data_IF_731084670574
#
_entry.id   IF_731084670574
#
_cell.length_a   1.000
_cell.length_b   1.000
_cell.length_c   1.000
_cell.angle_alpha   90.00
_cell.angle_beta   90.00
_cell.angle_gamma   90.00
#
_symmetry.space_group_name_H-M   'P 1'
#
loop_
_entity.id
_entity.type
_entity.pdbx_description
1 polymer ?
#
# COMPACT_ATOMS: atom_id res chain seq x y z
N UNK A 1 -15.37 -32.29 -6.16
CA UNK A 1 -13.41 -32.28 -6.81
C UNK A 1 -12.77 -30.93 -6.42
N UNK A 2 -11.87 -30.91 -5.68
CA UNK A 2 -10.70 -29.49 -5.69
C UNK A 2 -10.77 -29.13 -7.30
N UNK A 3 -10.93 -28.18 -7.02
CA UNK A 3 -10.63 -27.16 -8.47
C UNK A 3 -9.11 -27.30 -8.32
N UNK A 4 -8.47 -28.00 -9.55
CA UNK A 4 -7.13 -28.53 -9.48
C UNK A 4 -6.32 -27.64 -10.41
N UNK A 5 -7.22 -27.23 -10.93
CA UNK A 5 -6.13 -25.79 -12.31
C UNK A 5 -6.22 -24.49 -11.14
N UNK A 6 -5.21 -23.60 -10.50
CA UNK A 6 -5.02 -22.38 -10.39
C UNK A 6 -6.09 -21.72 -12.05
N UNK A 7 -7.04 -20.98 -11.41
CA UNK A 7 -7.47 -19.58 -11.95
C UNK A 7 -6.70 -18.78 -12.64
N UNK A 8 -6.76 -18.31 -14.06
CA UNK A 8 -6.26 -17.15 -14.75
C UNK A 8 -6.53 -16.34 -13.82
N UNK A 9 -5.64 -14.81 -14.06
CA UNK A 9 -6.26 -13.34 -12.81
C UNK A 9 -7.45 -12.84 -13.77
N UNK A 10 -7.75 -13.10 -14.82
CA UNK A 10 -8.77 -12.45 -15.74
C UNK A 10 -9.88 -13.45 -14.85
N UNK A 11 -10.17 -14.50 -14.24
CA UNK A 11 -11.22 -15.27 -13.48
C UNK A 11 -11.61 -14.88 -12.68
N UNK A 12 -10.99 -13.28 -11.64
CA UNK A 12 -10.98 -12.52 -11.34
C UNK A 12 -12.52 -11.43 -11.25
N UNK A 13 -12.23 -11.11 -13.01
CA UNK A 13 -12.86 -10.07 -13.65
C UNK A 13 -14.22 -10.60 -14.02
N UNK A 14 -15.25 -10.50 -13.57
CA UNK A 14 -16.83 -10.81 -13.47
C UNK A 14 -17.70 -9.79 -12.88
N UNK A 15 -18.65 -9.15 -13.43
CA UNK A 15 -19.22 -8.60 -13.47
C UNK A 15 -20.42 -8.72 -12.47
N UNK A 16 -20.71 -10.34 -12.09
CA UNK A 16 -21.98 -10.81 -10.90
C UNK A 16 -20.80 -11.87 -9.94
N UNK A 17 -19.47 -12.15 -10.19
CA UNK A 17 -19.35 -12.94 -9.35
C UNK A 17 -17.69 -12.91 -9.34
N UNK A 18 -17.09 -11.86 -9.69
CA UNK A 18 -16.08 -11.42 -9.53
C UNK A 18 -15.47 -10.51 -8.65
N UNK A 19 -14.41 -10.39 -7.62
CA UNK A 19 -14.11 -10.05 -6.79
C UNK A 19 -13.69 -8.46 -7.45
N UNK A 20 -13.33 -8.48 -9.00
CA UNK A 20 -13.57 -6.91 -10.08
C UNK A 20 -14.90 -7.16 -10.57
N UNK A 21 -15.46 -6.05 -10.79
CA UNK A 21 -16.55 -6.42 -11.32
C UNK A 21 -15.99 -5.95 -13.12
N UNK A 22 -15.42 -4.90 -12.74
CA UNK A 22 -14.43 -4.47 -14.51
C UNK A 22 -13.88 -3.69 -14.41
N UNK A 23 -13.07 -3.77 -15.00
CA UNK A 23 -11.62 -2.84 -15.48
C UNK A 23 -11.97 -1.90 -16.53
N UNK A 24 -11.55 -0.71 -16.79
CA UNK A 24 -11.69 0.23 -17.54
C UNK A 24 -10.31 1.08 -17.61
N UNK A 25 -10.06 1.71 -19.00
CA UNK A 25 -8.76 2.80 -19.24
C UNK A 25 -9.63 4.03 -18.09
N UNK A 26 -8.94 4.77 -17.67
CA UNK A 26 -8.86 5.73 -17.36
C UNK A 26 -8.64 7.02 -18.33
N UNK A 27 -9.63 8.47 -18.53
CA UNK A 27 -9.50 9.10 -19.28
C UNK A 27 -8.11 10.06 -18.96
N UNK A 28 -7.06 9.75 -20.21
CA UNK A 28 -5.83 10.64 -20.55
C UNK A 28 -5.70 11.70 -19.64
N UNK A 29 -5.40 12.07 -18.62
CA UNK A 29 -5.40 13.41 -17.76
C UNK A 29 -4.66 14.58 -18.37
N UNK A 30 -5.17 15.64 -18.76
CA UNK A 30 -5.01 16.54 -19.54
C UNK A 30 -3.55 17.61 -18.91
N UNK A 31 -2.66 17.26 -19.66
CA UNK A 31 -1.07 17.53 -19.10
C UNK A 31 -0.36 16.57 -18.73
N UNK A 32 -0.79 15.11 -18.60
CA UNK A 32 -0.10 13.94 -18.29
C UNK A 32 1.52 13.60 -19.32
N UNK A 33 1.84 12.83 -19.45
CA UNK A 33 3.07 12.56 -19.76
C UNK A 33 2.41 11.61 -21.27
N UNK A 34 2.52 11.82 -22.65
CA UNK A 34 1.81 11.03 -23.13
C UNK A 34 1.71 9.52 -23.43
N UNK A 35 2.38 9.07 -22.27
CA UNK A 35 2.76 7.65 -22.49
C UNK A 35 2.19 7.14 -21.14
N UNK A 36 1.64 8.23 -20.32
CA UNK A 36 0.96 7.80 -18.88
C UNK A 36 -0.32 7.06 -18.89
N UNK A 37 -0.33 5.21 -18.54
CA UNK A 37 -1.46 4.86 -18.82
C UNK A 37 -1.85 4.18 -17.93
N UNK A 38 -3.43 4.51 -17.43
CA UNK A 38 -4.37 3.97 -16.46
C UNK A 38 -5.18 3.38 -16.72
N UNK A 39 -5.33 2.38 -15.60
CA UNK A 39 -6.78 1.81 -15.67
C UNK A 39 -7.26 1.46 -14.17
N UNK A 40 -8.86 2.09 -14.26
CA UNK A 40 -9.20 1.80 -12.68
C UNK A 40 -10.15 0.03 -12.97
N UNK A 41 -10.00 -0.25 -11.56
CA UNK A 41 -10.69 -1.41 -11.56
C UNK A 41 -11.76 -1.28 -10.31
N UNK A 42 -13.21 -1.36 -10.90
CA UNK A 42 -14.36 -1.38 -9.99
C UNK A 42 -14.89 -2.76 -9.49
N UNK A 43 -14.90 -2.47 -8.00
CA UNK A 43 -14.39 -3.96 -6.93
C UNK A 43 -15.82 -4.03 -6.34
N UNK A 44 -15.79 -5.32 -6.24
CA UNK A 44 -16.94 -6.08 -5.60
C UNK A 44 -17.56 -5.63 -4.09
N UNK A 45 -18.47 -5.24 -3.86
CA UNK A 45 -18.91 -4.79 -2.11
C UNK A 45 -18.87 -5.73 -1.35
N UNK A 46 -17.50 -6.07 -0.93
CA UNK A 46 -17.67 -7.25 0.14
C UNK A 46 -18.22 -6.70 1.58
N UNK A 47 -18.91 -6.06 1.49
CA UNK A 47 -19.83 -5.36 2.90
C UNK A 47 -20.99 -6.31 2.40
N UNK A 48 -21.19 -7.11 1.40
CA UNK A 48 -22.44 -7.68 1.37
C UNK A 48 -22.06 -8.95 2.28
N UNK A 49 -20.62 -9.59 2.78
CA UNK A 49 -20.29 -10.72 3.16
C UNK A 49 -20.06 -10.41 4.48
N UNK A 50 -19.81 -9.74 5.01
CA UNK A 50 -19.88 -9.56 6.27
C UNK A 50 -19.27 -7.88 6.50
N UNK A 51 -18.58 -7.87 7.54
CA UNK A 51 -17.84 -6.25 7.88
C UNK A 51 -16.47 -6.43 7.17
N UNK A 52 -16.46 -6.19 5.77
CA UNK A 52 -15.32 -6.31 5.09
C UNK A 52 -15.48 -5.18 4.38
N UNK A 53 -15.29 -3.97 5.29
CA UNK A 53 -15.01 -2.57 3.57
C UNK A 53 -14.06 -2.66 3.20
N UNK A 54 -13.36 -3.78 1.85
CA UNK A 54 -12.30 -3.40 0.93
C UNK A 54 -12.71 -1.48 0.03
N UNK A 55 -11.60 -1.14 -0.51
CA UNK A 55 -11.73 -0.44 -1.28
C UNK A 55 -12.48 -0.66 -2.55
N UNK A 56 -13.14 0.16 -2.90
CA UNK A 56 -14.66 0.41 -3.77
C UNK A 56 -14.04 0.08 -5.89
N UNK A 57 -12.98 0.83 -5.24
CA UNK A 57 -11.85 1.36 -6.73
C UNK A 57 -10.60 1.15 -6.10
N UNK A 58 -9.94 0.48 -7.37
CA UNK A 58 -8.14 0.40 -7.51
C UNK A 58 -7.52 0.71 -8.40
N UNK A 59 -6.49 0.89 -8.76
CA UNK A 59 -5.74 1.87 -10.29
C UNK A 59 -4.56 1.10 -10.44
N UNK A 60 -4.06 1.08 -11.86
CA UNK A 60 -3.03 0.92 -12.20
C UNK A 60 -2.69 1.53 -13.06
N UNK A 61 -1.50 2.10 -12.44
CA UNK A 61 -0.53 2.93 -13.99
C UNK A 61 0.89 2.31 -14.48
N UNK A 62 1.62 2.47 -15.56
CA UNK A 62 2.84 2.05 -16.15
C UNK A 62 2.72 3.30 -17.58
N UNK A 63 3.55 3.54 -18.07
CA UNK A 63 4.58 4.02 -19.64
C UNK A 63 3.87 3.14 -19.95
N UNK A 64 2.94 3.57 -21.30
CA UNK A 64 2.89 3.00 -22.45
C UNK A 64 1.95 1.44 -22.45
N UNK A 65 2.38 1.15 -21.44
CA UNK A 65 2.03 -0.59 -21.15
C UNK A 65 0.56 -0.76 -20.82
N UNK A 66 -0.50 -0.62 -20.98
CA UNK A 66 -2.22 -1.04 -20.94
C UNK A 66 -2.48 -2.49 -20.21
N UNK A 67 -1.68 -3.46 -20.64
CA UNK A 67 -1.94 -4.68 -19.97
C UNK A 67 -1.21 -4.71 -18.70
N UNK A 68 0.02 -4.03 -18.59
CA UNK A 68 0.66 -4.05 -16.96
C UNK A 68 -0.55 -3.12 -16.62
N UNK A 69 -1.10 -1.83 -16.62
CA UNK A 69 -1.89 -1.12 -15.89
C UNK A 69 -2.85 -1.75 -15.62
N UNK A 70 -3.66 -2.58 -16.49
CA UNK A 70 -4.55 -3.45 -16.05
C UNK A 70 -4.85 -4.24 -15.23
N UNK A 71 -2.97 -5.20 -15.26
CA UNK A 71 -2.41 -6.33 -13.90
C UNK A 71 -2.46 -5.61 -12.93
N UNK A 72 -1.99 -4.37 -12.95
CA UNK A 72 -1.73 -3.67 -11.58
C UNK A 72 -3.10 -3.66 -11.09
N UNK A 73 -4.24 -2.93 -11.42
CA UNK A 73 -5.39 -2.46 -11.11
C UNK A 73 -5.99 -3.11 -10.43
N UNK A 74 -6.38 -4.76 -11.00
CA UNK A 74 -6.58 -6.12 -10.85
C UNK A 74 -5.58 -6.59 -9.37
N UNK A 75 -4.51 -6.86 -9.42
CA UNK A 75 -3.64 -6.78 -8.09
C UNK A 75 -4.16 -6.27 -6.99
N UNK A 76 -4.04 -4.59 -7.36
CA UNK A 76 -4.15 -3.71 -6.41
C UNK A 76 -5.46 -4.08 -5.63
N UNK A 77 -6.54 -4.23 -6.73
CA UNK A 77 -8.29 -4.64 -5.96
C UNK A 77 -7.93 -6.16 -5.08
N UNK A 78 -7.37 -7.11 -5.53
CA UNK A 78 -7.12 -7.93 -4.96
C UNK A 78 -6.68 -8.10 -3.61
N UNK A 79 -5.62 -7.22 -3.46
CA UNK A 79 -4.95 -6.89 -2.08
C UNK A 79 -5.61 -6.09 -1.28
N UNK A 80 -6.11 -5.51 -1.39
CA UNK A 80 -7.35 -4.59 -0.71
C UNK A 80 -8.68 -5.31 -0.15
N UNK A 81 -9.05 -6.25 -1.13
CA UNK A 81 -10.16 -7.26 -0.87
C UNK A 81 -9.89 -7.95 0.20
N UNK A 82 -8.05 -8.98 0.10
CA UNK A 82 -7.77 -10.07 1.34
C UNK A 82 -7.06 -8.94 1.89
N UNK A 83 -6.54 -7.85 2.29
CA UNK A 83 -6.18 -7.40 3.41
C UNK A 83 -7.16 -7.01 4.26
N UNK A 84 -8.28 -6.76 3.86
CA UNK A 84 -9.38 -6.05 4.82
C UNK A 84 -10.79 -7.40 5.23
N UNK A 85 -10.01 -8.60 4.93
CA UNK A 85 -10.99 -9.91 4.91
C UNK A 85 -10.13 -10.58 6.65
N UNK A 86 -10.83 -10.10 7.41
CA UNK A 86 -10.85 -11.18 8.90
C UNK A 86 -11.38 -12.52 8.78
N UNK A 87 -10.30 -13.58 8.38
CA UNK A 87 -11.19 -14.72 9.09
C UNK A 87 -12.12 -14.99 9.80
N UNK A 88 -13.31 -15.60 9.45
CA UNK A 88 -14.78 -15.77 9.89
C UNK A 88 -14.41 -16.63 11.18
N UNK A 89 -15.16 -16.77 12.30
CA UNK A 89 -15.64 -17.31 13.49
C UNK A 89 -15.32 -19.33 12.99
N UNK A 90 -14.81 -19.67 13.75
CA UNK A 90 -14.35 -21.16 12.76
C UNK A 90 -13.68 -21.51 12.32
N UNK A 91 -13.19 -20.43 11.25
CA UNK A 91 -12.14 -20.25 10.43
C UNK A 91 -10.83 -21.12 10.91
N UNK A 92 -9.56 -21.87 10.90
CA UNK A 92 -8.31 -22.53 10.90
C UNK A 92 -7.42 -20.85 11.27
N UNK A 93 -7.66 -20.07 10.49
CA UNK A 93 -6.87 -18.71 10.81
C UNK A 93 -7.73 -17.67 11.22
N UNK A 94 -8.83 -17.77 12.39
CA UNK A 94 -9.56 -17.49 13.12
C UNK A 94 -8.64 -16.53 14.01
N UNK A 95 -8.48 -15.16 14.17
CA UNK A 95 -8.11 -14.11 15.09
C UNK A 95 -8.76 -14.24 16.29
N UNK A 96 -7.61 -14.18 17.26
CA UNK A 96 -7.66 -14.84 18.64
C UNK A 96 -7.93 -13.10 18.95
N UNK A 97 -8.53 -13.00 19.84
CA UNK A 97 -8.87 -12.12 21.02
C UNK A 97 -7.98 -12.53 21.76
N UNK A 98 -7.09 -11.33 22.42
CA UNK A 98 -6.14 -11.73 23.97
C UNK A 98 -5.58 -10.43 24.07
N UNK A 99 -4.53 -10.57 25.55
CA UNK A 99 -3.81 -9.87 25.89
C UNK A 99 -2.39 -10.68 25.44
N UNK A 100 -0.97 -9.64 25.47
CA UNK A 100 -0.59 -10.32 25.22
C UNK A 100 0.29 -10.99 26.66
N UNK A 101 -0.13 -10.72 27.81
CA UNK A 101 0.11 -10.98 28.66
C UNK A 101 -0.15 -12.79 28.68
N UNK A 102 -1.49 -13.07 28.00
CA UNK A 102 -2.18 -14.42 28.12
C UNK A 102 -1.45 -15.26 26.83
N UNK A 103 -0.97 -15.10 25.63
CA UNK A 103 -0.44 -15.23 25.13
C UNK A 103 1.49 -16.00 25.23
N UNK A 104 1.89 -14.86 26.31
CA UNK A 104 3.21 -15.06 26.65
C UNK A 104 2.86 -16.44 28.05
N UNK A 105 2.09 -16.50 28.40
CA UNK A 105 1.89 -17.52 29.62
C UNK A 105 1.13 -18.69 28.92
N UNK A 106 0.71 -18.48 27.60
CA UNK A 106 0.35 -20.25 27.01
C UNK A 106 2.06 -20.13 26.18
N UNK A 107 3.24 -19.87 26.57
CA UNK A 107 4.54 -19.80 26.33
C UNK A 107 4.52 -19.13 24.44
N UNK A 108 3.70 -18.82 23.90
CA UNK A 108 3.46 -18.24 22.41
C UNK A 108 4.49 -17.10 22.33
N UNK A 109 4.86 -17.31 20.93
CA UNK A 109 5.90 -16.60 20.30
C UNK A 109 4.84 -15.08 19.76
N UNK A 110 5.04 -13.99 19.62
CA UNK A 110 4.26 -13.18 19.35
C UNK A 110 5.08 -11.42 18.69
N UNK A 111 4.58 -10.91 18.02
CA UNK A 111 5.22 -9.52 18.01
C UNK A 111 4.54 -8.59 18.92
N UNK A 112 5.07 -8.88 20.37
CA UNK A 112 4.36 -8.01 21.14
C UNK A 112 4.80 -6.31 21.96
N UNK A 113 3.95 -5.76 22.97
CA UNK A 113 4.68 -4.89 23.29
C UNK A 113 5.87 -5.01 23.38
N UNK A 114 6.83 -3.86 23.28
CA UNK A 114 8.63 -4.27 23.17
C UNK A 114 9.40 -4.55 22.19
N UNK A 115 8.41 -5.24 20.92
CA UNK A 115 8.94 -6.30 19.63
C UNK A 115 8.77 -5.00 18.88
N UNK A 116 7.77 -3.96 18.88
CA UNK A 116 6.48 -3.32 17.95
C UNK A 116 6.97 -2.01 17.99
N UNK A 117 6.52 -1.14 17.24
CA UNK A 117 7.08 0.16 17.27
C UNK A 117 5.75 1.15 17.94
N UNK A 118 6.22 1.94 18.89
CA UNK A 118 5.21 2.78 19.67
C UNK A 118 5.47 3.74 19.32
N UNK A 119 3.70 4.96 19.93
CA UNK A 119 4.20 6.20 20.02
C UNK A 119 4.84 6.74 20.76
N UNK A 120 5.87 7.35 20.53
CA UNK A 120 6.45 8.42 22.15
C UNK A 120 5.71 8.90 22.84
N UNK A 121 6.26 8.61 24.10
CA UNK A 121 5.21 8.82 25.71
C UNK A 121 4.46 9.84 25.76
N UNK A 122 4.98 11.13 25.46
CA UNK A 122 4.48 12.25 25.39
C UNK A 122 3.54 12.35 24.07
N UNK A 123 3.12 11.38 23.27
CA UNK A 123 2.25 11.77 22.08
C UNK A 123 1.19 11.32 22.75
N UNK A 124 1.17 9.66 23.30
CA UNK A 124 0.15 9.55 24.00
C UNK A 124 -0.68 10.38 24.90
N UNK A 125 -0.30 11.42 25.52
CA UNK A 125 -0.82 12.45 26.93
C UNK A 125 -1.26 13.24 25.86
N UNK A 126 -1.32 13.55 24.79
CA UNK A 126 -1.92 14.70 23.75
C UNK A 126 -3.56 14.57 23.91
N UNK A 127 -4.21 15.57 24.35
CA UNK A 127 -5.29 15.82 24.34
C UNK A 127 -6.26 15.35 23.01
N UNK A 128 -6.82 14.02 22.56
CA UNK A 128 -7.56 14.02 21.50
C UNK A 128 -6.85 12.61 20.64
N UNK A 129 -5.29 12.15 21.07
CA UNK A 129 -4.45 11.46 20.54
C UNK A 129 -5.53 10.26 20.38
N UNK A 130 -5.33 9.70 18.98
CA UNK A 130 -6.56 8.55 18.61
C UNK A 130 -6.13 7.36 19.14
N UNK A 131 -5.00 6.85 19.52
CA UNK A 131 -4.30 5.82 19.80
C UNK A 131 -3.92 5.58 21.41
N UNK A 132 -3.72 4.11 21.74
CA UNK A 132 -3.86 3.52 23.18
C UNK A 132 -2.27 2.66 22.84
N UNK A 133 -1.78 2.81 23.96
CA UNK A 133 -0.41 2.19 23.74
C UNK A 133 -1.11 0.49 23.71
N UNK A 134 0.08 -0.12 23.04
CA UNK A 134 -0.31 -1.94 23.16
C UNK A 134 0.73 -2.08 24.26
N UNK A 135 0.36 -2.50 25.65
CA UNK A 135 0.69 -2.80 26.89
C UNK A 135 -0.01 -4.37 26.78
N UNK A 136 1.17 -5.01 27.97
CA UNK A 136 1.06 -6.46 28.24
C UNK A 136 -0.46 -6.87 28.28
N UNK A 137 -1.26 -5.98 28.88
CA UNK A 137 -2.52 -6.21 29.07
C UNK A 137 -3.80 -5.81 28.35
N UNK A 138 -3.05 -5.07 27.16
CA UNK A 138 -4.03 -4.28 26.33
C UNK A 138 -4.83 -5.46 25.84
N UNK A 139 -5.97 -5.48 25.74
CA UNK A 139 -6.98 -6.13 24.76
C UNK A 139 -6.81 -6.18 23.16
N UNK A 140 -6.18 -7.11 22.76
CA UNK A 140 -6.22 -6.46 20.85
C UNK A 140 -6.39 -8.22 20.48
N UNK A 141 -6.59 -8.04 18.82
CA UNK A 141 -6.64 -8.98 18.01
C UNK A 141 -5.57 -9.35 17.51
N UNK A 142 -5.44 -10.99 17.37
CA UNK A 142 -3.90 -11.46 16.81
C UNK A 142 -3.95 -12.47 15.63
N UNK A 143 -3.76 -12.33 14.98
CA UNK A 143 -3.44 -13.33 13.95
C UNK A 143 -2.09 -14.41 14.13
N UNK A 144 -2.00 -15.39 13.47
CA UNK A 144 -0.88 -16.67 13.06
C UNK A 144 -0.18 -16.05 11.77
N UNK A 145 1.04 -15.76 12.43
CA UNK A 145 1.88 -15.40 11.34
C UNK A 145 3.23 -16.37 11.62
N UNK A 146 4.16 -16.16 10.45
CA UNK A 146 5.56 -17.41 10.68
C UNK A 146 6.86 -16.26 10.92
N UNK A 147 7.40 -16.83 11.50
CA UNK A 147 8.91 -16.12 11.38
C UNK A 147 10.05 -17.12 11.49
N UNK A 148 11.26 -17.01 9.89
CA UNK A 148 11.81 -18.14 10.04
C UNK A 148 11.33 -19.56 9.84
N UNK A 149 10.44 -19.40 9.58
CA UNK A 149 9.53 -20.83 9.71
C UNK A 149 8.72 -21.24 10.85
N UNK A 150 8.98 -20.38 11.81
CA UNK A 150 8.21 -20.69 13.27
C UNK A 150 7.13 -20.04 13.40
N UNK A 151 6.15 -20.53 14.11
CA UNK A 151 4.83 -20.09 14.01
C UNK A 151 4.98 -18.92 15.24
N UNK A 152 4.00 -17.39 15.07
CA UNK A 152 4.24 -16.75 16.11
C UNK A 152 2.71 -15.97 16.23
N UNK A 153 2.46 -15.00 16.70
CA UNK A 153 1.06 -14.32 16.47
C UNK A 153 1.86 -12.91 16.20
N UNK A 154 0.81 -12.23 15.15
CA UNK A 154 0.84 -10.73 15.05
C UNK A 154 -0.41 -9.71 15.20
N UNK A 155 0.05 -9.00 16.23
CA UNK A 155 -1.30 -7.63 15.83
C UNK A 155 -2.36 -7.49 14.68
N UNK A 156 -3.27 -7.55 14.97
CA UNK A 156 -4.05 -7.36 13.77
C UNK A 156 -4.21 -5.98 13.18
N UNK A 157 -3.53 -5.31 13.86
CA UNK A 157 -3.74 -3.79 13.99
C UNK A 157 -2.70 -3.32 13.16
N UNK A 158 -1.45 -3.78 12.56
CA UNK A 158 -0.36 -4.03 11.83
C UNK A 158 -0.61 -5.26 10.52
N UNK A 159 -1.41 -6.10 10.64
CA UNK A 159 -1.20 -6.99 9.25
C UNK A 159 -3.01 -6.95 8.79
N UNK A 160 -3.73 -6.57 9.32
CA UNK A 160 -5.13 -6.26 8.24
C UNK A 160 -5.93 -5.24 8.27
N UNK A 161 -6.36 -4.77 7.29
CA UNK A 161 -6.55 -3.30 6.62
C UNK A 161 -8.19 -3.17 6.94
N UNK A 162 -8.05 -1.92 7.86
CA UNK A 162 -9.89 -1.66 8.10
C UNK A 162 -10.80 -2.33 9.21
N UNK A 163 -10.05 -3.59 9.82
CA UNK A 163 -10.58 -4.35 10.50
C UNK A 163 -11.72 -4.08 11.47
N UNK A 164 -11.00 -2.89 12.34
CA UNK A 164 -12.14 -2.51 13.80
C UNK A 164 -13.15 -2.26 13.11
N UNK A 165 -14.56 -2.79 12.92
CA UNK A 165 -15.84 -2.67 12.37
C UNK A 165 -16.82 -3.73 13.28
N UNK A 166 -17.53 -3.16 13.33
CA UNK A 166 -19.08 -3.89 14.44
C UNK A 166 -18.54 -4.34 15.88
N UNK A 167 -18.60 -4.65 16.64
CA UNK A 167 -18.16 -5.47 17.55
C UNK A 167 -16.67 -5.30 17.87
N UNK A 168 -16.03 -5.35 16.75
CA UNK A 168 -14.45 -4.92 17.13
C UNK A 168 -14.43 -3.71 17.08
N UNK A 169 -14.96 -2.92 16.97
CA UNK A 169 -14.84 -1.17 17.55
C UNK A 169 -14.70 -0.81 19.13
N UNK A 170 -14.86 -1.96 19.88
CA UNK A 170 -14.82 -1.93 21.23
C UNK A 170 -13.19 -2.11 21.61
N UNK A 171 -12.61 -2.60 20.92
CA UNK A 171 -10.97 -2.85 20.99
C UNK A 171 -10.46 -2.01 21.06
N UNK A 172 -9.11 -1.95 21.84
CA UNK A 172 -8.21 0.00 21.72
C UNK A 172 -7.44 -0.31 20.64
N UNK A 173 -7.78 1.07 20.18
CA UNK A 173 -6.88 1.64 18.75
C UNK A 173 -5.48 1.68 18.93
N UNK A 174 -4.18 0.58 18.63
CA UNK A 174 -3.21 0.38 19.37
C UNK A 174 -2.21 1.57 18.02
N UNK A 175 -2.41 1.53 16.94
CA UNK A 175 -1.72 1.61 15.74
C UNK A 175 -2.43 2.64 14.54
N UNK A 176 -1.78 3.30 13.80
CA UNK A 176 -2.11 4.08 12.81
C UNK A 176 -2.66 2.75 11.81
N UNK A 177 -3.57 3.48 10.78
CA UNK A 177 -3.49 1.96 9.39
C UNK A 177 -2.30 2.13 8.59
N UNK A 178 -1.71 0.97 8.75
CA UNK A 178 -0.15 0.96 8.11
C UNK A 178 -0.75 0.30 6.84
N UNK A 179 -0.25 0.79 5.44
CA UNK A 179 -0.45 0.09 3.82
C UNK A 179 0.50 -0.35 3.87
N UNK A 180 1.87 -0.23 4.47
CA UNK A 180 3.45 -0.52 3.80
C UNK A 180 3.23 -1.91 4.19
N UNK A 181 3.73 -3.00 2.61
CA UNK A 181 4.14 -3.77 3.15
C UNK A 181 2.92 -5.11 2.79
N UNK A 182 1.54 -4.47 2.31
CA UNK A 182 0.67 -5.38 1.99
C UNK A 182 0.85 -5.09 0.38
N UNK A 183 1.21 -6.60 -0.15
CA UNK A 183 1.26 -6.52 -1.49
C UNK A 183 0.50 -8.15 -2.02
N UNK A 184 0.56 -8.03 -3.98
CA UNK A 184 -0.08 -9.09 -4.12
C UNK A 184 0.82 -9.85 -5.35
N UNK A 185 0.96 -11.18 -5.37
CA UNK A 185 2.09 -11.39 -6.46
C UNK A 185 1.59 -12.66 -7.22
N UNK A 186 2.86 -13.41 -7.64
CA UNK A 186 2.52 -14.46 -8.75
C UNK A 186 2.77 -15.55 -7.47
N UNK A 187 2.50 -15.74 -6.83
CA UNK A 187 2.69 -16.22 -5.10
C UNK A 187 3.33 -15.71 -3.75
N UNK A 188 3.24 -16.61 -3.22
CA UNK A 188 3.72 -16.01 -1.55
C UNK A 188 4.96 -15.48 -1.98
N UNK A 189 6.31 -16.11 -2.68
CA UNK A 189 7.62 -15.52 -2.61
C UNK A 189 7.52 -14.22 -3.16
N UNK A 190 6.74 -13.56 -4.80
CA UNK A 190 6.94 -12.41 -5.07
C UNK A 190 5.94 -11.39 -4.19
N UNK A 191 4.81 -12.08 -3.75
CA UNK A 191 3.62 -11.63 -2.89
C UNK A 191 5.07 -10.54 -1.41
N UNK A 192 5.68 -11.43 -0.78
CA UNK A 192 6.27 -11.33 0.21
C UNK A 192 7.92 -10.33 -0.31
N UNK A 193 8.07 -10.67 -1.31
CA UNK A 193 9.30 -9.97 -1.82
C UNK A 193 9.20 -8.07 -2.03
N UNK A 194 7.56 -8.06 -2.94
CA UNK A 194 6.76 -6.71 -2.99
C UNK A 194 6.65 -5.87 -1.58
N UNK A 195 6.20 -6.83 -1.00
CA UNK A 195 5.76 -6.34 0.45
C UNK A 195 7.02 -5.87 1.20
N UNK A 196 8.11 -6.42 1.12
CA UNK A 196 9.49 -6.44 1.77
C UNK A 196 10.05 -4.76 1.01
N UNK A 197 9.98 -4.91 -0.33
CA UNK A 197 10.42 -3.78 -1.10
C UNK A 197 9.88 -2.26 -0.30
N UNK A 198 8.57 -2.62 -0.70
CA UNK A 198 7.70 -1.12 -0.51
C UNK A 198 7.62 -1.12 1.60
N UNK A 199 8.05 -2.02 2.34
CA UNK A 199 8.45 -1.96 3.34
C UNK A 199 9.69 -0.72 3.47
N UNK A 200 10.94 -1.48 2.61
CA UNK A 200 12.32 -0.26 2.24
C UNK A 200 11.86 0.50 2.23
N UNK A 201 10.92 0.91 1.08
CA UNK A 201 10.74 2.24 0.46
C UNK A 201 10.20 3.25 1.37
N UNK A 202 9.41 2.93 2.36
CA UNK A 202 8.76 3.79 3.60
C UNK A 202 9.90 3.93 4.39
N UNK A 203 10.76 2.81 5.14
CA UNK A 203 11.73 3.15 5.64
C UNK A 203 12.48 4.41 5.23
N UNK A 204 13.43 4.03 4.27
CA UNK A 204 14.18 4.90 3.83
C UNK A 204 13.48 6.34 3.14
N UNK A 205 12.59 6.53 3.02
CA UNK A 205 11.26 7.68 2.58
C UNK A 205 11.11 8.37 4.65
N UNK A 206 11.12 7.66 5.31
CA UNK A 206 10.71 8.08 6.39
C UNK A 206 11.68 8.57 7.25
N UNK A 207 13.07 7.94 7.03
CA UNK A 207 14.26 8.25 7.70
C UNK A 207 14.89 9.64 6.73
N UNK A 208 14.74 9.42 5.69
CA UNK A 208 15.27 10.50 4.63
C UNK A 208 14.59 12.15 4.65
N UNK A 209 13.23 11.67 4.88
CA UNK A 209 12.13 13.17 5.22
C UNK A 209 12.22 13.60 6.47
N UNK A 210 12.48 13.08 7.57
CA UNK A 210 11.91 13.18 8.98
C UNK A 210 13.72 13.42 9.76
N UNK A 211 14.68 13.09 9.25
CA UNK A 211 16.21 13.44 9.37
C UNK A 211 17.41 14.42 8.71
N UNK A 212 16.19 15.24 7.74
CA UNK A 212 17.10 16.28 6.78
C UNK A 212 17.99 14.81 6.39
N UNK A 213 17.78 13.49 5.53
CA UNK A 213 19.02 13.41 5.28
C UNK A 213 19.70 13.80 3.84
N UNK A 214 20.78 13.19 3.39
CA UNK A 214 21.34 13.37 2.24
C UNK A 214 20.71 13.52 0.99
N UNK A 215 20.80 14.33 -0.33
CA UNK A 215 20.14 14.29 -1.20
C UNK A 215 20.81 14.08 -2.25
N UNK A 216 21.00 12.99 -2.65
CA UNK A 216 21.77 12.89 -4.33
C UNK A 216 21.10 13.14 -5.71
N UNK A 217 20.81 14.00 -6.58
CA UNK A 217 20.41 14.63 -7.45
C UNK A 217 20.76 13.27 -8.81
N UNK A 218 19.28 12.84 -9.35
CA UNK A 218 19.87 12.14 -10.60
C UNK A 218 19.21 12.87 -11.74
N UNK A 219 20.49 12.96 -13.16
CA UNK A 219 19.57 13.17 -14.40
C UNK A 219 18.66 12.37 -14.62
N UNK A 220 17.81 13.11 -15.19
CA UNK A 220 16.32 12.73 -15.70
C UNK A 220 17.10 12.19 -16.70
N UNK A 221 17.75 12.59 -17.87
CA UNK A 221 18.32 11.72 -19.06
C UNK A 221 19.10 10.99 -19.05
N UNK A 222 19.79 10.45 -17.85
CA UNK A 222 20.60 9.07 -17.49
C UNK A 222 20.13 8.13 -17.27
N UNK A 223 18.63 8.35 -17.04
CA UNK A 223 17.51 7.17 -16.74
C UNK A 223 17.10 7.08 -17.66
N UNK A 224 18.20 5.13 -18.25
CA UNK A 224 17.40 4.63 -19.56
C UNK A 224 15.74 4.72 -20.24
N UNK A 225 14.83 4.68 -20.77
CA UNK A 225 13.76 4.86 -21.36
C UNK A 225 12.68 6.15 -20.68
N UNK A 226 13.20 6.70 -19.59
CA UNK A 226 12.50 7.80 -19.08
C UNK A 226 12.10 9.19 -20.14
N UNK A 227 13.19 9.23 -20.75
CA UNK A 227 13.07 10.32 -21.73
C UNK A 227 12.32 10.08 -22.88
N UNK A 228 11.97 8.76 -23.24
CA UNK A 228 10.37 8.41 -23.99
C UNK A 228 9.69 8.37 -23.14
N UNK A 229 9.57 7.43 -21.78
CA UNK A 229 8.05 8.00 -21.20
C UNK A 229 7.36 9.09 -21.07
N UNK A 230 8.47 10.46 -20.84
CA UNK A 230 7.99 11.98 -20.87
C UNK A 230 8.45 12.64 -21.83
N UNK A 231 7.97 12.08 -22.84
CA UNK A 231 7.90 12.96 -23.95
C UNK A 231 6.76 13.61 -24.42
N UNK A 232 6.46 14.48 -24.88
CA UNK A 232 6.20 15.53 -24.97
C UNK A 232 5.29 16.36 -23.27
N UNK A 233 5.76 16.07 -22.66
CA UNK A 233 5.37 16.07 -21.03
C UNK A 233 6.07 17.45 -20.74
N UNK A 234 5.29 18.32 -20.31
CA UNK A 234 5.18 19.79 -19.81
C UNK A 234 5.89 19.80 -18.02
N UNK A 235 5.79 18.86 -17.51
CA UNK A 235 6.07 18.62 -16.31
C UNK A 235 7.82 18.95 -15.93
N UNK A 236 8.01 19.64 -15.33
CA UNK A 236 9.52 19.45 -14.98
C UNK A 236 9.84 18.80 -13.70
N UNK A 237 10.68 17.41 -13.96
CA UNK A 237 11.09 16.47 -13.05
C UNK A 237 12.06 16.57 -12.36
N UNK A 238 12.46 16.16 -10.79
CA UNK A 238 13.42 16.05 -10.03
C UNK A 238 13.55 14.51 -9.65
N UNK A 239 14.63 14.54 -9.43
CA UNK A 239 15.21 12.77 -9.06
C UNK A 239 16.22 12.87 -8.20
N UNK A 240 15.85 11.95 -7.03
CA UNK A 240 16.74 11.87 -6.05
C UNK A 240 16.95 10.75 -5.19
N UNK A 241 18.15 10.38 -5.25
CA UNK A 241 18.49 8.93 -3.83
C UNK A 241 18.06 9.22 -3.01
N UNK A 242 17.32 8.41 -1.95
CA UNK A 242 17.02 7.88 -0.46
C UNK A 242 18.20 7.09 -0.08
N UNK A 243 18.62 7.18 0.59
CA UNK A 243 19.38 6.93 1.61
C UNK A 243 18.93 5.58 2.41
N UNK A 244 19.49 4.10 1.66
CA UNK A 244 19.04 3.23 2.52
C UNK A 244 20.13 1.87 2.04
N UNK A 245 20.02 1.38 3.21
CA UNK A 245 20.44 -0.60 3.35
C UNK A 245 20.60 -1.32 2.79
N UNK A 246 19.36 -1.22 1.65
CA UNK A 246 18.75 -2.75 1.72
C UNK A 246 18.90 -2.54 0.20
N UNK A 247 18.19 -1.58 -0.24
CA UNK A 247 18.22 -1.76 -1.82
C UNK A 247 17.39 -0.44 -2.67
N UNK A 248 17.98 -0.10 -3.72
CA UNK A 248 17.66 1.28 -4.65
C UNK A 248 16.83 1.55 -4.34
N UNK A 249 16.36 3.22 -3.46
CA UNK A 249 15.32 3.93 -2.93
C UNK A 249 14.81 4.96 -3.67
N UNK A 250 13.89 5.46 -4.16
CA UNK A 250 14.31 7.28 -5.41
C UNK A 250 13.03 7.65 -4.79
N UNK A 251 13.48 9.29 -4.62
CA UNK A 251 11.81 9.86 -4.50
C UNK A 251 12.49 10.65 -5.96
N UNK A 252 10.63 10.82 -6.81
CA UNK A 252 10.99 11.97 -7.59
C UNK A 252 9.89 12.71 -7.27
N UNK A 253 9.76 14.00 -7.67
CA UNK A 253 9.20 15.23 -7.98
C UNK A 253 8.86 15.66 -8.80
N UNK A 254 7.81 16.06 -9.12
CA UNK A 254 6.89 16.67 -10.35
C UNK A 254 6.60 17.95 -10.27
N UNK A 255 7.00 18.44 -11.26
CA UNK A 255 6.69 20.04 -10.95
C UNK A 255 5.62 20.94 -11.78
N UNK A 256 4.26 21.22 -12.19
CA UNK A 256 3.63 21.88 -13.35
C UNK A 256 4.24 22.90 -13.03
N UNK A 257 4.70 23.80 -13.98
CA UNK A 257 4.84 25.28 -13.84
C UNK A 257 3.75 26.19 -14.06
N UNK A 258 2.69 25.16 -15.29
CA UNK A 258 1.55 26.23 -15.68
C UNK A 258 0.40 25.85 -14.71
N UNK A 259 0.45 24.93 -13.61
CA UNK A 259 -0.59 25.19 -12.40
C UNK A 259 0.07 25.27 -11.40
N UNK A 260 1.52 25.62 -11.07
CA UNK A 260 2.08 25.77 -9.71
C UNK A 260 1.97 24.83 -8.74
N UNK A 261 2.00 23.24 -9.25
CA UNK A 261 1.42 22.56 -8.65
C UNK A 261 2.72 21.28 -8.45
N UNK A 262 3.28 20.58 -7.46
CA UNK A 262 4.03 19.63 -7.03
C UNK A 262 3.20 18.53 -6.42
N UNK A 263 4.38 17.44 -6.90
CA UNK A 263 3.87 16.06 -6.71
C UNK A 263 4.89 15.10 -6.07
N UNK A 264 5.02 14.12 -5.52
CA UNK A 264 5.94 13.38 -5.08
C UNK A 264 5.65 11.81 -5.43
N UNK A 265 6.17 10.98 -5.68
CA UNK A 265 6.38 9.76 -5.91
C UNK A 265 7.99 8.98 -5.04
N UNK A 266 7.56 7.49 -4.87
CA UNK A 266 8.96 6.94 -4.47
C UNK A 266 8.70 5.62 -4.83
N UNK A 267 10.02 5.15 -5.21
CA UNK A 267 9.89 3.73 -5.45
C UNK A 267 11.04 2.87 -5.18
N UNK A 268 11.28 1.89 -4.73
CA UNK A 268 12.40 0.72 -4.46
C UNK A 268 12.57 -0.34 -4.73
N UNK A 269 13.12 -0.86 -5.92
CA UNK A 269 13.40 -1.63 -6.93
C UNK A 269 14.96 -2.18 -6.53
N UNK A 270 15.48 -3.52 -7.15
CA UNK A 270 16.34 -3.59 -7.31
C UNK A 270 17.46 -3.28 -8.61
N UNK A 271 16.66 -2.84 -9.27
CA UNK A 271 17.50 -2.55 -10.79
C UNK A 271 17.11 -0.65 -10.38
N UNK A 272 18.11 0.40 -10.02
CA UNK A 272 17.94 1.83 -9.66
C UNK A 272 16.93 2.73 -10.62
N UNK A 273 17.15 2.19 -12.43
CA UNK A 273 16.85 2.67 -13.17
C UNK A 273 15.37 2.26 -12.99
N UNK A 274 14.60 1.17 -12.83
CA UNK A 274 13.25 0.93 -12.47
C UNK A 274 12.84 1.77 -11.37
N UNK A 275 13.86 1.46 -10.48
CA UNK A 275 13.13 2.27 -9.19
C UNK A 275 13.06 4.43 -9.75
N UNK A 276 13.79 4.57 -10.25
CA UNK A 276 13.91 5.72 -11.10
C UNK A 276 12.46 6.15 -11.48
N UNK A 277 12.58 5.47 -12.74
CA UNK A 277 11.00 4.96 -13.36
C UNK A 277 9.89 5.34 -12.65
N UNK A 278 9.70 4.05 -11.74
CA UNK A 278 8.40 3.90 -11.09
C UNK A 278 8.18 5.26 -9.87
N UNK A 279 9.51 5.66 -9.27
CA UNK A 279 8.84 6.63 -8.67
C UNK A 279 8.68 8.17 -9.25
N UNK A 280 8.90 7.81 -10.43
CA UNK A 280 8.53 9.79 -11.48
C UNK A 280 7.04 9.15 -11.76
N UNK A 281 6.62 7.93 -12.44
CA UNK A 281 5.34 7.12 -12.70
C UNK A 281 4.17 7.44 -11.16
N UNK A 282 4.82 7.34 -9.81
CA UNK A 282 3.95 7.22 -8.90
C UNK A 282 4.13 9.08 -8.98
N UNK A 283 4.62 10.09 -9.19
CA UNK A 283 4.82 11.14 -8.62
C UNK A 283 3.36 11.76 -9.75
N UNK A 284 3.73 11.02 -11.36
CA UNK A 284 2.74 12.05 -12.16
C UNK A 284 1.27 11.43 -11.66
N UNK A 285 1.22 10.28 -11.44
CA UNK A 285 0.08 9.78 -10.75
C UNK A 285 -0.51 10.55 -9.41
N UNK A 286 0.32 10.76 -8.42
CA UNK A 286 -0.23 11.30 -7.58
C UNK A 286 -0.38 12.83 -8.03
N UNK A 287 -0.18 13.63 -8.95
CA UNK A 287 -0.11 14.81 -9.51
C UNK A 287 -1.74 15.01 -10.59
N UNK A 288 -1.92 13.86 -10.90
CA UNK A 288 -3.03 13.37 -11.19
C UNK A 288 -4.19 13.82 -10.48
N UNK A 289 -4.39 12.84 -9.14
CA UNK A 289 -4.82 13.17 -8.11
C UNK A 289 -5.02 15.15 -7.34
N UNK A 290 -3.97 15.31 -7.84
CA UNK A 290 -3.34 16.79 -6.74
C UNK A 290 -3.83 17.68 -7.55
N UNK A 291 -4.37 17.52 -8.89
CA UNK A 291 -5.45 18.04 -10.01
C UNK A 291 -6.70 18.41 -9.25
N UNK A 292 -7.27 17.43 -9.11
CA UNK A 292 -8.50 17.14 -8.35
C UNK A 292 -8.72 17.57 -7.07
N UNK A 293 -7.62 18.09 -6.22
CA UNK A 293 -7.75 18.54 -5.25
C UNK A 293 -7.45 20.31 -4.77
N UNK A 294 -7.45 21.03 -6.24
CA UNK A 294 -7.10 22.24 -6.17
C UNK A 294 -8.02 23.11 -5.80
N UNK A 295 -9.46 22.77 -6.40
CA UNK A 295 -10.61 23.32 -5.79
C UNK A 295 -11.42 22.36 -4.77
N UNK A 296 -12.50 23.09 -4.10
CA UNK A 296 -13.16 23.00 -2.51
C UNK A 296 -14.17 21.72 -3.62
N UNK A 297 -14.56 21.75 -4.57
CA UNK A 297 -15.93 20.66 -4.48
C UNK A 297 -15.14 19.96 -6.29
N UNK A 298 -13.78 19.67 -6.20
CA UNK A 298 -13.30 19.50 -7.55
C UNK A 298 -13.54 17.53 -7.17
N UNK A 299 -13.20 16.84 -8.23
CA UNK A 299 -13.83 15.80 -8.57
C UNK A 299 -13.10 14.56 -8.01
N UNK A 300 -12.11 14.44 -7.13
CA UNK A 300 -11.95 13.60 -6.06
C UNK A 300 -12.23 13.33 -4.82
N UNK A 301 -13.51 14.62 -4.49
CA UNK A 301 -14.40 14.91 -2.94
C UNK A 301 -15.99 13.92 -4.07
N UNK A 302 -15.98 13.49 -4.76
CA UNK A 302 -17.29 13.09 -5.54
C UNK A 302 -17.47 11.62 -5.71
#
# INVERSE_FOLDING_TARGET
>A
MPLTSALPLEALVDPVSGIVRAVAPVEHPAGAPPRYTAMTADVADARRLGAWPADRVSLGTTFGDPRGAWIAAVAEAVERYCGNRLPPSGHPQEPRRATAAELTAEEARLYGPGALPAYAPWQYGRPGFPYAELTPDTPALWTRAVENGEPCWAPVALTHLNWRQGELRSLPRTHHLNYAGIATGQGLDDAVERGLLEVVERDALELWWHLDGPTRGIDPASVPGLTEDLAGCGLDVHIVEMPSEFAPCVAALVHDPGRGMYAAGFACRYDPAEAARKAVLEAVHTWVFTQGTVDADGWVYR
#
